data_IF_578317596537
#
_entry.id   IF_578317596537
#
_cell.length_a   1.000
_cell.length_b   1.000
_cell.length_c   1.000
_cell.angle_alpha   90.00
_cell.angle_beta   90.00
_cell.angle_gamma   90.00
#
_symmetry.space_group_name_H-M   'P 1'
#
loop_
_entity.id
_entity.type
_entity.pdbx_description
1 polymer ?
#
# COMPACT_ATOMS: atom_id res chain seq x y z
N UNK A 1 -14.06 -2.22 -16.35
CA UNK A 1 -12.86 -1.79 -15.75
C UNK A 1 -13.31 -2.10 -14.28
N UNK A 2 -12.57 -2.62 -13.09
CA UNK A 2 -13.34 -2.70 -11.58
C UNK A 2 -12.53 -1.72 -11.22
N UNK A 3 -12.48 -1.26 -9.77
CA UNK A 3 -12.09 -0.19 -9.46
C UNK A 3 -10.70 -0.77 -8.88
N UNK A 4 -10.46 -2.48 -8.90
CA UNK A 4 -9.41 -2.68 -8.52
C UNK A 4 -8.22 -2.85 -9.35
N UNK A 5 -8.70 -2.71 -10.59
CA UNK A 5 -7.73 -2.80 -11.59
C UNK A 5 -7.30 -1.47 -11.87
N UNK A 6 -8.02 -0.24 -11.73
CA UNK A 6 -7.03 1.07 -11.68
C UNK A 6 -6.43 1.29 -10.60
N UNK A 7 -6.42 0.63 -9.33
CA UNK A 7 -5.53 1.42 -8.56
C UNK A 7 -4.12 0.33 -8.66
N UNK A 8 -4.47 -1.06 -8.98
CA UNK A 8 -3.54 -1.58 -9.39
C UNK A 8 -2.87 -1.01 -10.87
N UNK A 9 -3.09 -0.38 -12.20
CA UNK A 9 -2.86 0.43 -12.84
C UNK A 9 -2.31 1.41 -12.71
N UNK A 10 -3.15 2.11 -11.63
CA UNK A 10 -2.20 3.54 -11.09
C UNK A 10 -0.88 3.15 -10.24
N UNK A 11 -0.87 2.31 -9.58
CA UNK A 11 0.42 1.75 -8.45
C UNK A 11 1.48 1.02 -9.61
N UNK A 12 1.44 0.56 -10.90
CA UNK A 12 2.16 -0.29 -11.36
C UNK A 12 2.67 1.16 -12.52
N UNK A 13 1.97 2.19 -13.03
CA UNK A 13 2.31 3.53 -13.25
C UNK A 13 3.39 4.17 -12.54
N UNK A 14 3.44 4.37 -10.77
CA UNK A 14 3.93 5.12 -10.18
C UNK A 14 5.40 4.25 -10.37
N UNK A 15 4.93 2.97 -10.04
CA UNK A 15 6.64 2.17 -9.62
C UNK A 15 7.66 2.40 -11.03
N UNK A 16 6.48 2.28 -12.20
CA UNK A 16 7.53 2.73 -13.46
C UNK A 16 7.86 4.25 -13.82
N UNK A 17 7.24 4.96 -13.56
CA UNK A 17 7.55 6.32 -13.52
C UNK A 17 9.27 5.99 -12.29
N UNK A 18 9.06 5.96 -10.95
CA UNK A 18 9.93 5.97 -10.40
C UNK A 18 11.57 5.53 -10.38
N UNK A 19 11.26 4.22 -11.28
CA UNK A 19 12.30 3.53 -11.10
C UNK A 19 12.87 4.35 -12.79
N UNK A 20 12.15 4.57 -13.87
CA UNK A 20 12.65 5.08 -14.80
C UNK A 20 13.23 6.64 -14.56
N UNK A 21 12.69 7.57 -13.27
CA UNK A 21 13.76 8.41 -13.07
C UNK A 21 14.99 8.45 -12.77
N UNK A 22 15.32 6.96 -12.17
CA UNK A 22 16.78 6.74 -11.35
C UNK A 22 17.69 6.21 -12.51
N UNK A 23 17.16 5.41 -13.09
CA UNK A 23 17.62 4.59 -14.27
C UNK A 23 16.44 4.35 -15.80
N UNK A 24 16.53 4.63 -17.27
CA UNK A 24 15.95 4.39 -17.73
C UNK A 24 16.49 3.16 -18.55
N UNK A 25 16.64 2.08 -18.19
CA UNK A 25 16.93 0.45 -18.76
C UNK A 25 15.91 0.42 -19.91
N UNK A 26 14.96 1.26 -20.60
CA UNK A 26 14.47 0.84 -22.24
C UNK A 26 15.38 1.70 -23.27
N UNK A 27 16.38 2.67 -22.51
CA UNK A 27 17.56 3.02 -23.97
C UNK A 27 18.11 2.59 -23.67
N UNK A 28 18.79 2.03 -24.92
CA UNK A 28 20.49 1.39 -25.32
C UNK A 28 21.37 2.96 -25.04
N UNK A 29 21.52 3.44 -24.64
CA UNK A 29 22.69 4.17 -24.13
C UNK A 29 23.61 3.87 -23.05
N UNK A 30 24.64 3.23 -23.46
CA UNK A 30 25.67 2.82 -22.36
C UNK A 30 25.68 3.26 -20.91
N UNK A 31 25.05 4.36 -20.86
CA UNK A 31 24.96 5.22 -19.27
C UNK A 31 23.85 5.09 -19.13
N UNK A 32 22.71 4.36 -19.19
CA UNK A 32 21.50 3.93 -19.17
C UNK A 32 20.41 4.88 -19.18
N UNK A 33 20.33 5.51 -19.84
CA UNK A 33 19.46 6.92 -20.51
C UNK A 33 19.89 7.87 -20.14
N UNK A 34 18.37 8.54 -19.86
CA UNK A 34 18.19 10.22 -19.11
C UNK A 34 17.61 10.37 -17.30
N UNK A 35 17.98 9.31 -16.99
CA UNK A 35 17.54 9.02 -15.58
C UNK A 35 18.98 9.69 -14.43
N UNK A 36 18.71 10.14 -13.55
CA UNK A 36 19.51 11.21 -12.14
C UNK A 36 20.34 10.19 -12.51
N UNK A 37 20.88 9.06 -12.19
CA UNK A 37 22.07 8.50 -12.14
C UNK A 37 23.04 8.44 -13.13
N UNK A 38 22.17 8.07 -14.54
CA UNK A 38 22.93 8.53 -15.80
C UNK A 38 23.41 9.79 -16.21
N UNK A 39 22.36 11.13 -15.90
CA UNK A 39 22.88 12.35 -15.62
C UNK A 39 24.58 12.22 -14.78
N UNK A 40 24.21 12.22 -13.90
CA UNK A 40 25.36 12.54 -13.07
C UNK A 40 26.40 11.85 -13.34
N UNK A 41 26.41 10.46 -13.92
CA UNK A 41 27.98 9.75 -14.28
C UNK A 41 28.13 10.26 -16.19
N UNK A 42 27.11 11.03 -16.37
CA UNK A 42 27.64 11.57 -17.95
C UNK A 42 28.56 13.00 -17.44
N UNK A 43 28.07 13.79 -16.42
CA UNK A 43 28.66 15.11 -16.07
C UNK A 43 29.88 14.90 -15.46
N UNK A 44 30.18 13.74 -14.95
CA UNK A 44 31.60 13.32 -14.26
C UNK A 44 32.27 12.80 -15.49
N UNK A 45 32.20 11.89 -15.70
CA UNK A 45 32.87 11.47 -17.16
C UNK A 45 33.36 12.69 -18.11
N UNK A 46 33.10 13.68 -18.33
CA UNK A 46 33.07 14.75 -19.30
C UNK A 46 34.56 15.60 -18.29
N UNK A 47 34.73 15.14 -17.22
CA UNK A 47 36.34 15.38 -17.23
C UNK A 47 37.30 14.41 -17.45
N UNK A 48 37.46 13.06 -17.36
CA UNK A 48 38.47 12.24 -17.56
C UNK A 48 39.29 12.37 -19.10
N UNK A 49 37.42 12.46 -19.97
CA UNK A 49 38.06 12.69 -21.75
C UNK A 49 38.18 14.35 -22.07
N UNK A 50 38.93 15.42 -21.16
CA UNK A 50 39.23 16.34 -21.51
C UNK A 50 40.98 16.26 -20.67
N UNK A 51 41.44 15.49 -19.83
CA UNK A 51 42.90 15.36 -19.56
C UNK A 51 43.61 14.22 -20.23
N UNK A 52 43.41 14.30 -21.67
CA UNK A 52 43.93 13.31 -23.26
C UNK A 52 43.74 13.63 -24.31
N UNK A 53 43.57 15.29 -24.21
CA UNK A 53 43.88 15.87 -25.51
C UNK A 53 45.26 17.03 -25.17
N UNK A 54 46.47 16.52 -25.06
CA UNK A 54 47.44 17.41 -24.89
C UNK A 54 48.87 17.25 -26.06
N UNK A 55 48.29 17.39 -27.01
CA UNK A 55 49.59 17.60 -28.00
C UNK A 55 49.01 18.78 -28.68
N UNK A 56 50.30 19.46 -29.08
CA UNK A 56 50.87 20.45 -29.98
C UNK A 56 50.07 21.88 -29.78
N UNK A 57 50.99 22.64 -29.47
CA UNK A 57 50.93 24.13 -29.99
C UNK A 57 49.87 25.37 -29.36
N UNK A 58 50.37 26.19 -28.29
CA UNK A 58 50.45 27.49 -28.47
C UNK A 58 48.87 27.80 -27.80
N UNK A 59 48.63 27.86 -26.68
CA UNK A 59 47.69 28.87 -26.00
C UNK A 59 48.08 29.67 -24.92
N UNK A 60 48.13 30.60 -24.11
CA UNK A 60 48.79 31.58 -22.87
C UNK A 60 47.81 31.25 -22.11
N UNK A 61 47.47 30.59 -21.57
CA UNK A 61 46.37 29.74 -20.71
C UNK A 61 46.54 28.42 -20.06
N UNK A 62 46.92 28.50 -18.77
CA UNK A 62 46.47 26.74 -18.14
C UNK A 62 45.34 26.55 -18.49
N UNK A 63 44.95 25.11 -18.97
CA UNK A 63 43.83 24.55 -19.20
C UNK A 63 43.22 24.17 -17.39
N UNK A 64 43.12 24.90 -16.44
CA UNK A 64 42.58 24.93 -15.61
C UNK A 64 41.47 25.02 -15.51
N UNK A 65 40.34 24.06 -15.18
CA UNK A 65 39.16 24.07 -14.87
C UNK A 65 38.51 25.37 -15.32
N UNK A 66 37.53 25.87 -16.56
CA UNK A 66 36.48 27.09 -16.84
C UNK A 66 35.61 26.90 -15.67
N UNK A 67 35.53 27.76 -14.49
CA UNK A 67 35.39 28.12 -13.25
C UNK A 67 33.59 28.11 -13.93
N UNK A 68 33.19 28.41 -14.85
CA UNK A 68 31.96 28.40 -15.40
C UNK A 68 31.01 27.78 -15.44
N UNK A 69 31.98 26.76 -16.41
CA UNK A 69 31.67 25.14 -16.60
C UNK A 69 32.01 24.25 -15.81
N UNK A 70 32.86 24.79 -14.29
CA UNK A 70 32.68 23.73 -13.00
C UNK A 70 31.83 23.85 -12.31
N UNK A 71 31.63 25.41 -12.04
CA UNK A 71 30.30 25.27 -11.72
C UNK A 71 28.54 24.74 -11.66
N UNK A 72 28.64 25.02 -13.18
CA UNK A 72 27.70 24.38 -14.05
C UNK A 72 27.61 22.79 -14.29
N UNK A 73 28.55 22.26 -13.86
CA UNK A 73 28.32 20.42 -13.66
C UNK A 73 27.82 20.64 -11.98
N UNK A 74 28.91 21.74 -11.31
CA UNK A 74 28.26 21.30 -9.63
C UNK A 74 26.68 21.47 -9.69
N UNK A 75 25.97 22.48 -10.27
CA UNK A 75 24.80 22.68 -10.14
C UNK A 75 23.94 21.11 -10.63
N UNK A 76 24.57 20.90 -12.17
CA UNK A 76 23.53 20.01 -12.35
C UNK A 76 23.99 18.38 -11.39
N UNK A 77 24.88 18.42 -10.86
CA UNK A 77 25.01 17.11 -9.52
C UNK A 77 24.24 17.10 -8.55
N UNK A 78 24.27 18.51 -7.99
CA UNK A 78 23.26 18.78 -6.98
C UNK A 78 22.24 18.75 -7.12
N UNK A 79 21.55 19.65 -8.87
CA UNK A 79 19.67 19.39 -8.68
C UNK A 79 19.62 17.52 -8.70
N UNK A 80 20.30 16.85 -9.50
CA UNK A 80 19.99 15.38 -9.99
C UNK A 80 20.20 14.73 -8.40
N UNK A 81 21.08 14.85 -8.19
CA UNK A 81 21.20 14.20 -6.49
C UNK A 81 19.90 14.73 -5.97
N UNK A 82 19.48 15.84 -5.67
CA UNK A 82 18.20 16.37 -4.85
C UNK A 82 17.22 15.28 -5.51
N UNK A 83 16.68 15.35 -6.69
CA UNK A 83 15.74 14.25 -7.69
C UNK A 83 15.98 12.87 -6.93
N UNK A 84 17.30 12.39 -7.05
CA UNK A 84 17.23 11.12 -6.87
C UNK A 84 17.03 10.89 -5.52
N UNK A 85 17.45 11.61 -4.36
CA UNK A 85 16.85 11.21 -3.30
C UNK A 85 15.63 11.65 -2.83
N UNK A 86 14.70 12.32 -3.56
CA UNK A 86 12.95 12.98 -3.65
C UNK A 86 12.99 11.90 -4.35
N UNK A 87 13.25 10.91 -5.11
CA UNK A 87 12.53 9.72 -6.05
C UNK A 87 12.66 8.48 -4.83
N UNK A 88 13.56 8.38 -3.83
CA UNK A 88 13.71 7.52 -3.34
C UNK A 88 13.09 7.66 -1.59
N UNK A 89 12.64 8.60 -1.40
CA UNK A 89 11.57 9.10 -0.71
C UNK A 89 10.50 8.52 -1.13
N UNK A 90 9.78 8.85 -2.39
CA UNK A 90 8.84 8.54 -2.82
C UNK A 90 8.61 6.89 -3.15
N UNK A 91 9.79 6.37 -3.27
CA UNK A 91 9.61 4.99 -3.28
C UNK A 91 9.66 4.19 -1.76
N UNK A 92 10.21 5.19 -0.64
CA UNK A 92 9.63 4.72 1.20
C UNK A 92 8.08 5.08 0.84
N UNK A 93 7.39 5.82 0.34
CA UNK A 93 6.08 6.43 0.57
C UNK A 93 5.33 5.40 0.48
N UNK A 94 5.45 4.40 -1.31
CA UNK A 94 4.70 3.49 -2.46
C UNK A 94 5.05 2.16 -1.83
N UNK A 95 6.24 2.02 -1.05
CA UNK A 95 6.52 0.84 -0.35
C UNK A 95 5.71 0.60 1.05
N UNK A 96 4.92 2.07 1.88
CA UNK A 96 3.83 2.28 2.64
C UNK A 96 3.28 2.22 2.18
N UNK A 97 2.91 2.46 0.99
CA UNK A 97 1.10 2.43 0.97
C UNK A 97 0.48 1.38 0.12
N UNK A 98 2.00 0.35 -0.52
CA UNK A 98 1.78 -0.70 -0.18
C UNK A 98 1.33 -2.04 0.93
N UNK A 99 2.18 -1.41 1.87
CA UNK A 99 2.10 -2.15 3.51
C UNK A 99 0.72 -1.99 3.94
N UNK A 100 0.35 -0.92 3.93
CA UNK A 100 -0.51 -0.08 4.60
C UNK A 100 -2.17 -0.97 3.82
N UNK A 101 -2.07 -1.11 2.26
CA UNK A 101 -3.10 -1.46 1.78
C UNK A 101 -2.45 -3.24 1.73
N UNK A 102 -1.72 -3.82 2.26
CA UNK A 102 -1.69 -5.17 2.22
C UNK A 102 -2.24 -6.10 4.04
N UNK A 103 -2.18 -4.84 4.72
CA UNK A 103 -2.58 -4.71 6.40
C UNK A 103 -4.35 -4.74 6.31
N UNK A 104 -4.50 -3.40 5.72
CA UNK A 104 -5.84 -2.81 5.58
C UNK A 104 -6.78 -3.24 4.66
N UNK A 105 -6.24 -3.74 3.57
CA UNK A 105 -7.12 -3.70 2.19
C UNK A 105 -8.15 -5.18 2.29
N UNK A 106 -8.34 -5.83 3.37
CA UNK A 106 -8.88 -7.06 3.20
C UNK A 106 -8.32 -8.06 3.26
N UNK A 107 -7.16 -8.26 4.34
CA UNK A 107 -6.80 -9.84 4.53
C UNK A 107 -7.59 -10.62 5.14
N UNK A 108 -8.58 -11.88 4.27
CA UNK A 108 -9.24 -12.28 3.89
C UNK A 108 -9.12 -13.45 5.34
N UNK A 109 -8.38 -13.12 6.75
CA UNK A 109 -8.12 -14.39 8.09
C UNK A 109 -9.19 -14.83 8.39
N UNK A 110 -10.40 -13.95 8.24
CA UNK A 110 -11.53 -13.98 9.15
C UNK A 110 -13.00 -15.15 8.18
N UNK A 111 -12.96 -14.78 6.82
CA UNK A 111 -13.52 -16.08 5.88
C UNK A 111 -12.98 -17.34 6.29
N UNK A 112 -13.01 -17.83 7.04
CA UNK A 112 -12.40 -19.49 6.98
C UNK A 112 -14.03 -20.69 6.14
N UNK A 113 -13.44 -20.98 4.90
CA UNK A 113 -14.55 -21.91 4.74
C UNK A 113 -15.13 -22.82 5.28
N UNK A 114 -14.95 -23.03 6.35
CA UNK A 114 -15.48 -24.15 7.22
C UNK A 114 -16.15 -23.34 8.23
N UNK A 115 -15.94 -21.78 8.73
CA UNK A 115 -16.98 -21.27 9.27
C UNK A 115 -18.07 -20.24 8.96
N UNK A 116 -17.84 -20.48 7.37
CA UNK A 116 -19.31 -20.23 6.64
C UNK A 116 -19.78 -21.36 6.38
N UNK A 117 -19.33 -22.47 6.30
CA UNK A 117 -20.35 -23.42 6.23
C UNK A 117 -20.89 -23.64 7.32
N UNK A 118 -20.26 -24.24 8.80
CA UNK A 118 -20.65 -23.95 10.00
C UNK A 118 -21.67 -22.91 10.30
N UNK A 119 -21.96 -21.65 10.16
CA UNK A 119 -22.67 -20.54 10.63
C UNK A 119 -24.42 -21.02 9.28
N UNK A 120 -23.73 -21.19 8.15
CA UNK A 120 -24.82 -22.12 7.51
C UNK A 120 -25.80 -22.98 7.91
N UNK A 121 -24.92 -24.19 8.62
CA UNK A 121 -25.31 -25.38 9.22
C UNK A 121 -26.49 -24.44 10.72
N UNK A 122 -25.46 -23.76 11.59
CA UNK A 122 -26.43 -22.72 12.64
C UNK A 122 -27.61 -22.37 12.21
N UNK A 123 -27.37 -21.63 10.81
CA UNK A 123 -28.63 -20.57 10.56
C UNK A 123 -29.74 -21.67 10.56
N UNK A 124 -29.52 -22.92 9.64
CA UNK A 124 -30.86 -23.73 9.34
C UNK A 124 -30.99 -24.32 10.47
N UNK A 125 -30.27 -24.84 11.40
CA UNK A 125 -30.88 -25.53 12.70
C UNK A 125 -31.45 -24.44 13.22
N UNK A 126 -31.78 -23.39 13.25
CA UNK A 126 -32.53 -21.98 14.02
C UNK A 126 -33.25 -21.78 13.19
N UNK A 127 -33.94 -21.97 12.43
CA UNK A 127 -34.35 -21.81 10.80
C UNK A 127 -35.76 -22.89 11.27
N UNK A 128 -35.19 -24.11 11.62
CA UNK A 128 -35.90 -25.74 11.98
C UNK A 128 -36.66 -25.26 13.52
N UNK A 129 -35.81 -25.00 14.48
CA UNK A 129 -36.32 -24.50 15.99
C UNK A 129 -36.80 -23.57 15.89
N UNK A 130 -37.17 -22.59 14.85
CA UNK A 130 -37.97 -21.28 15.07
C UNK A 130 -39.23 -22.14 14.54
N UNK A 131 -38.70 -23.36 13.30
CA UNK A 131 -40.74 -23.70 12.83
C UNK A 131 -41.00 -24.41 13.29
N UNK A 132 -40.61 -25.17 14.06
CA UNK A 132 -41.17 -26.34 15.25
C UNK A 132 -41.44 -25.36 16.41
N UNK A 133 -41.35 -24.19 17.02
CA UNK A 133 -41.36 -23.77 18.07
C UNK A 133 -42.93 -22.89 17.25
N UNK A 134 -43.09 -22.51 16.03
CA UNK A 134 -44.06 -21.67 15.08
C UNK A 134 -44.94 -23.26 15.07
N UNK A 135 -44.91 -24.23 14.94
CA UNK A 135 -45.79 -25.39 14.89
C UNK A 135 -46.65 -26.16 16.31
N UNK A 136 -45.60 -25.72 17.19
CA UNK A 136 -45.54 -26.06 19.06
C UNK A 136 -47.21 -24.17 18.59
N UNK A 137 -47.72 -24.44 17.95
CA UNK A 137 -48.98 -23.10 18.69
C UNK A 137 -48.97 -23.37 19.96
N UNK A 138 -48.99 -21.91 20.95
CA UNK A 138 -49.18 -22.04 22.32
C UNK A 138 -50.54 -22.50 22.72
N UNK A 139 -50.87 -23.69 23.37
CA UNK A 139 -51.61 -24.03 23.79
C UNK A 139 -51.93 -23.62 24.96
N UNK A 140 -53.11 -22.41 24.78
CA UNK A 140 -53.67 -21.72 25.72
C UNK A 140 -54.91 -22.31 26.52
N UNK A 141 -54.29 -22.59 28.23
CA UNK A 141 -54.45 -23.01 29.27
C UNK A 141 -55.78 -22.97 29.65
N UNK A 142 -56.70 -23.80 28.66
CA UNK A 142 -58.51 -23.72 29.62
C UNK A 142 -57.84 -24.48 30.85
N UNK A 143 -57.97 -23.81 32.24
CA UNK A 143 -58.44 -24.20 33.43
C UNK A 143 -59.11 -23.51 34.00
N UNK A 144 -60.51 -23.59 34.10
CA UNK A 144 -61.56 -23.03 34.83
C UNK A 144 -62.45 -23.88 36.00
N UNK A 145 -61.79 -23.67 37.54
CA UNK A 145 -62.43 -23.78 38.55
C UNK A 145 -62.16 -24.98 39.77
N UNK A 146 -62.36 -24.86 40.83
CA UNK A 146 -61.97 -25.90 42.07
C UNK A 146 -60.86 -25.55 42.48
N UNK A 147 -60.31 -25.35 43.76
CA UNK A 147 -60.93 -24.92 44.75
C UNK A 147 -60.42 -23.90 45.61
N UNK A 148 -60.94 -23.00 46.46
CA UNK A 148 -60.77 -22.23 46.93
C UNK A 148 -60.45 -22.97 48.68
N UNK A 149 -59.38 -22.73 49.06
CA UNK A 149 -58.91 -23.74 50.46
C UNK A 149 -58.56 -22.45 51.67
N UNK A 150 -59.22 -22.49 52.61
CA UNK A 150 -59.14 -22.09 53.44
C UNK A 150 -58.25 -20.52 54.06
N UNK A 151 -58.92 -19.45 54.49
CA UNK A 151 -57.83 -18.07 55.71
C UNK A 151 -57.38 -18.71 57.10
N UNK A 152 -56.87 -19.33 57.35
CA UNK A 152 -56.23 -19.38 59.03
C UNK A 152 -54.86 -19.52 59.30
N UNK A 153 -53.94 -18.32 59.91
CA UNK A 153 -54.61 -17.14 60.70
C UNK A 153 -53.45 -16.79 61.27
N UNK A 154 -52.97 -15.38 61.17
CA UNK A 154 -51.94 -14.34 61.86
C UNK A 154 -50.89 -14.08 62.29
N UNK A 155 -50.09 -13.44 62.32
CA UNK A 155 -48.67 -13.13 62.99
C UNK A 155 -47.91 -12.14 62.96
N UNK A 156 -47.62 -10.76 64.04
CA UNK A 156 -46.97 -9.53 63.97
C UNK A 156 -45.87 -9.94 64.55
N UNK A 157 -44.78 -8.91 64.12
CA UNK A 157 -43.29 -8.63 64.40
C UNK A 157 -42.81 -6.94 64.47
N UNK A 158 -42.95 -6.47 64.54
CA UNK A 158 -41.79 -5.21 64.50
C UNK A 158 -40.72 -5.31 64.46
#
# INVERSE_FOLDING_TARGET
MNSSERTKDALLAKVNTLCTSIIDPKHSDPWGGNGYLSTILRTVKMNDANEHVADEQYSEFEPGLDYATSAQRELVIREQTAGLIKTAQEISTLVRDLQELWLFGGLDTLSNPADEEANRKKALAVAEMIEGLAKQKPSASKENGVATVKEETNGEGS
#
